data_IF_217728621619
#
_entry.id   IF_217728621619
#
_cell.length_a   1.000
_cell.length_b   1.000
_cell.length_c   1.000
_cell.angle_alpha   90.00
_cell.angle_beta   90.00
_cell.angle_gamma   90.00
#
_symmetry.space_group_name_H-M   'P 1'
#
loop_
_entity.id
_entity.type
_entity.pdbx_description
1 polymer ?
#
# COMPACT_ATOMS: atom_id res chain seq x y z
N UNK A 1 1.38 14.61 5.40
CA UNK A 1 0.41 14.03 4.30
C UNK A 1 -1.25 13.97 5.13
N UNK A 2 -2.22 14.06 5.02
CA UNK A 2 -3.60 13.50 5.82
C UNK A 2 -3.78 12.17 5.31
N UNK A 3 -4.30 11.36 5.98
CA UNK A 3 -4.49 9.89 5.67
C UNK A 3 -5.75 9.81 4.75
N UNK A 4 -6.66 10.71 4.28
CA UNK A 4 -7.73 10.85 3.14
C UNK A 4 -6.36 10.99 1.68
N UNK A 5 -5.43 11.77 1.86
CA UNK A 5 -4.67 12.29 0.63
C UNK A 5 -3.92 10.69 0.44
N UNK A 6 -3.14 10.23 1.54
CA UNK A 6 -2.80 8.79 1.17
C UNK A 6 -3.12 7.82 0.82
N UNK A 7 -4.51 7.75 0.80
CA UNK A 7 -5.62 6.54 0.27
C UNK A 7 -5.45 6.88 -1.12
N UNK A 8 -5.96 8.14 -1.47
CA UNK A 8 -6.50 8.64 -3.32
C UNK A 8 -5.11 8.46 -3.89
N UNK A 9 -3.88 8.41 -3.20
CA UNK A 9 -2.53 9.37 -3.61
C UNK A 9 -1.56 7.81 -4.05
N UNK A 10 -1.57 6.96 -3.50
CA UNK A 10 -0.39 5.57 -2.86
C UNK A 10 -0.93 5.46 -4.33
N UNK A 11 0.84 4.85 -4.71
CA UNK A 11 0.48 3.60 -6.52
C UNK A 11 1.31 2.68 -5.87
N UNK A 12 1.10 1.62 -6.84
CA UNK A 12 2.67 0.47 -7.02
C UNK A 12 3.79 1.55 -7.59
N UNK A 13 4.86 1.07 -6.87
CA UNK A 13 6.08 1.56 -6.97
C UNK A 13 7.04 0.62 -7.32
N UNK A 14 7.80 0.21 -8.65
CA UNK A 14 8.66 -0.73 -9.18
C UNK A 14 9.97 -0.22 -9.28
N UNK A 15 10.21 0.97 -9.36
CA UNK A 15 11.98 1.46 -9.75
C UNK A 15 12.29 2.63 -8.53
N UNK A 16 13.30 2.36 -7.67
CA UNK A 16 13.50 2.72 -6.48
C UNK A 16 14.88 3.24 -7.05
N UNK A 17 15.18 4.59 -6.23
CA UNK A 17 16.55 5.17 -5.52
C UNK A 17 17.54 4.11 -4.83
N UNK A 18 18.76 3.64 -4.90
CA UNK A 18 19.72 2.89 -4.26
C UNK A 18 18.85 3.31 -2.44
N UNK A 19 19.30 4.44 -1.86
CA UNK A 19 19.33 4.78 -0.68
C UNK A 19 18.74 3.78 0.46
N UNK A 20 19.16 3.67 1.29
CA UNK A 20 19.33 3.11 2.23
C UNK A 20 17.62 3.39 2.89
N UNK A 21 16.59 2.98 2.89
CA UNK A 21 14.93 3.21 4.21
C UNK A 21 15.83 3.27 5.83
N UNK A 22 15.49 4.68 5.99
CA UNK A 22 15.76 5.13 7.49
C UNK A 22 15.00 4.00 8.55
N UNK A 23 15.66 3.51 9.38
CA UNK A 23 15.21 2.69 10.61
C UNK A 23 13.86 2.95 11.45
N UNK A 24 14.25 4.30 11.45
CA UNK A 24 12.44 5.01 12.01
C UNK A 24 11.28 4.65 11.11
N UNK A 25 11.75 4.60 9.57
CA UNK A 25 10.72 4.80 8.90
C UNK A 25 10.60 3.39 8.49
N UNK A 26 11.19 2.56 9.21
CA UNK A 26 10.94 0.99 8.84
C UNK A 26 10.26 0.74 10.28
N UNK A 27 10.11 1.27 11.57
CA UNK A 27 9.51 1.01 12.51
C UNK A 27 8.02 1.78 12.84
N UNK A 28 8.02 2.63 11.95
CA UNK A 28 6.93 3.33 11.69
C UNK A 28 5.92 2.57 10.78
N UNK A 29 6.41 1.66 9.81
CA UNK A 29 5.44 0.87 8.87
C UNK A 29 5.27 -0.51 9.23
N UNK A 30 6.23 -1.04 10.29
CA UNK A 30 5.55 -2.13 11.04
C UNK A 30 4.74 -1.80 12.18
N UNK A 31 4.68 -0.54 12.73
CA UNK A 31 4.19 -0.11 13.50
C UNK A 31 2.34 0.16 13.24
N UNK A 32 2.36 0.65 11.62
CA UNK A 32 0.95 0.68 11.02
C UNK A 32 0.45 -0.77 10.76
N UNK A 33 1.40 -1.49 10.36
CA UNK A 33 0.54 -2.85 9.83
C UNK A 33 0.11 -3.62 11.00
N UNK A 34 1.31 -3.32 12.25
CA UNK A 34 0.45 -3.92 13.62
C UNK A 34 -0.51 -3.76 13.93
N UNK A 35 -0.97 -2.07 13.67
CA UNK A 35 -2.84 -1.57 14.09
C UNK A 35 -3.61 -2.05 13.45
N UNK A 36 -3.46 -3.04 12.23
CA UNK A 36 -4.58 -3.49 11.52
C UNK A 36 -5.67 -4.06 12.84
N UNK A 37 -6.71 -4.15 11.85
CA UNK A 37 -7.53 -5.21 12.79
C UNK A 37 -7.35 -6.65 11.98
N UNK A 38 -7.87 -7.56 13.35
CA UNK A 38 -8.10 -8.70 12.56
C UNK A 38 -9.47 -9.57 13.51
N UNK A 39 -9.43 -10.89 12.69
CA UNK A 39 -10.75 -11.50 13.60
C UNK A 39 -10.06 -12.58 14.53
N UNK A 40 -11.19 -11.49 16.06
CA UNK A 40 -11.26 -12.03 16.92
C UNK A 40 -9.97 -11.64 17.99
N UNK A 41 -9.29 -10.65 17.13
CA UNK A 41 -7.72 -10.27 17.28
C UNK A 41 -7.02 -10.90 17.70
N UNK A 42 -6.71 -11.68 16.61
CA UNK A 42 -5.84 -13.12 16.77
C UNK A 42 -4.89 -12.61 16.31
N UNK A 43 -4.39 -11.40 15.13
CA UNK A 43 -3.08 -10.88 15.47
C UNK A 43 -2.12 -11.53 14.57
N UNK A 44 -1.96 -12.55 13.57
CA UNK A 44 -1.45 -13.19 13.17
C UNK A 44 -0.30 -13.47 12.19
N UNK A 45 -0.07 -11.67 12.08
CA UNK A 45 1.20 -11.61 10.80
C UNK A 45 2.43 -11.44 11.70
N UNK A 46 3.69 -11.96 10.93
CA UNK A 46 4.82 -12.01 11.48
C UNK A 46 5.46 -11.22 10.01
N UNK A 47 6.71 -10.58 10.28
CA UNK A 47 7.35 -9.58 9.24
C UNK A 47 8.79 -10.41 8.94
N UNK A 48 9.37 -10.51 7.87
CA UNK A 48 11.01 -10.51 7.79
C UNK A 48 11.53 -9.69 7.18
N UNK A 49 12.35 -8.95 7.21
CA UNK A 49 13.42 -7.73 6.58
C UNK A 49 14.39 -8.27 6.00
N UNK A 50 14.25 -7.89 4.64
CA UNK A 50 14.99 -8.58 3.48
C UNK A 50 16.00 -7.40 2.97
N UNK A 51 17.13 -7.42 3.45
CA UNK A 51 18.43 -5.83 3.00
C UNK A 51 19.31 -6.37 2.30
N UNK A 52 19.72 -7.40 2.33
CA UNK A 52 20.71 -7.95 1.78
C UNK A 52 21.01 -8.51 0.03
N UNK A 53 21.15 -8.04 -0.61
CA UNK A 53 21.34 -7.62 -1.76
C UNK A 53 21.43 -8.73 -2.83
N UNK A 54 21.91 -9.91 -2.08
CA UNK A 54 21.97 -11.32 -3.03
C UNK A 54 20.65 -11.84 -2.86
N UNK A 55 20.07 -11.74 -1.09
CA UNK A 55 19.01 -12.21 -1.07
C UNK A 55 17.84 -11.68 -1.93
N UNK A 56 17.88 -10.38 -2.33
CA UNK A 56 16.71 -9.55 -3.08
C UNK A 56 16.74 -10.05 -4.45
N UNK A 57 18.24 -10.22 -4.94
CA UNK A 57 18.52 -11.18 -6.59
C UNK A 57 17.91 -12.00 -6.61
N UNK A 58 18.27 -13.03 -5.42
CA UNK A 58 17.93 -14.66 -5.66
C UNK A 58 16.11 -14.97 -6.04
N UNK A 59 15.47 -13.98 -4.59
CA UNK A 59 13.85 -13.54 -5.18
C UNK A 59 13.54 -13.19 -6.08
N UNK A 60 14.29 -11.91 -6.87
CA UNK A 60 14.25 -11.25 -8.17
C UNK A 60 13.93 -12.50 -9.56
N UNK A 61 14.95 -13.14 -9.21
CA UNK A 61 15.32 -14.15 -10.46
C UNK A 61 14.25 -15.25 -9.89
N UNK A 62 13.37 -15.73 -8.87
CA UNK A 62 12.68 -16.95 -8.93
C UNK A 62 11.30 -16.54 -8.71
N UNK A 63 10.67 -15.15 -9.09
CA UNK A 63 9.34 -14.69 -9.19
C UNK A 63 8.92 -14.06 -10.00
N UNK A 64 8.12 -14.61 -11.35
CA UNK A 64 8.00 -13.85 -12.34
C UNK A 64 7.55 -12.27 -12.66
N UNK A 65 7.00 -12.01 -11.21
CA UNK A 65 6.78 -10.49 -11.05
C UNK A 65 7.43 -9.73 -9.45
N UNK A 66 8.75 -10.15 -9.75
CA UNK A 66 9.69 -9.73 -8.58
C UNK A 66 10.42 -8.69 -8.88
N UNK A 67 10.73 -8.25 -10.41
CA UNK A 67 11.35 -7.05 -10.64
C UNK A 67 11.88 -6.11 -10.27
N UNK A 68 10.48 -5.64 -8.96
CA UNK A 68 10.93 -3.99 -8.11
C UNK A 68 11.84 -4.26 -7.27
N UNK A 69 12.50 -6.02 -6.84
CA UNK A 69 13.53 -6.08 -5.99
C UNK A 69 14.62 -5.51 -6.83
N UNK A 70 15.18 -5.66 -7.85
CA UNK A 70 16.57 -5.46 -8.67
C UNK A 70 17.32 -3.62 -8.24
N UNK A 71 16.06 -2.86 -7.66
CA UNK A 71 16.19 -1.89 -7.15
C UNK A 71 16.03 -1.51 -5.97
N UNK A 72 14.72 -2.23 -5.35
CA UNK A 72 14.55 -1.94 -3.71
C UNK A 72 16.25 -2.11 -3.28
N UNK A 73 16.02 -1.33 -2.15
CA UNK A 73 16.77 -1.41 -1.06
C UNK A 73 16.41 -2.01 0.41
N UNK A 74 15.31 -2.90 0.27
CA UNK A 74 14.47 -3.26 1.14
C UNK A 74 13.15 -3.82 0.83
N UNK A 75 12.95 -5.38 1.15
CA UNK A 75 11.83 -5.66 0.80
C UNK A 75 11.19 -6.11 2.52
N UNK A 76 9.56 -6.55 2.34
CA UNK A 76 9.26 -6.76 3.59
C UNK A 76 8.39 -7.89 3.57
N UNK A 77 9.04 -9.16 3.84
CA UNK A 77 7.94 -10.55 4.01
C UNK A 77 6.75 -10.41 4.72
N UNK A 78 5.50 -10.33 4.70
CA UNK A 78 4.31 -10.09 5.26
C UNK A 78 4.02 -11.98 5.34
N UNK A 79 3.92 -12.44 6.72
CA UNK A 79 3.64 -13.91 6.79
C UNK A 79 2.85 -14.04 7.96
N UNK A 80 2.28 -15.13 7.97
CA UNK A 80 0.98 -15.82 9.24
C UNK A 80 1.81 -16.57 10.03
N UNK A 81 1.62 -16.38 11.38
CA UNK A 81 1.84 -17.35 12.18
C UNK A 81 0.74 -18.39 12.02
N UNK A 82 0.16 -19.49 12.01
CA UNK A 82 -0.90 -20.06 11.54
C UNK A 82 -1.24 -21.38 12.66
N UNK A 83 -0.42 -21.71 13.66
CA UNK A 83 -0.59 -22.32 14.33
C UNK A 83 -1.34 -21.66 15.29
N UNK A 84 -2.50 -22.38 15.90
CA UNK A 84 -3.45 -22.03 17.10
C UNK A 84 -4.03 -21.54 16.85
N UNK A 85 -4.87 -20.66 16.02
CA UNK A 85 -5.20 -19.61 15.36
C UNK A 85 -7.23 -20.16 15.65
N UNK A 86 -7.63 -19.11 16.99
CA UNK A 86 -8.82 -18.91 17.27
C UNK A 86 -9.67 -18.90 15.60
N UNK A 87 -9.25 -18.48 14.36
CA UNK A 87 -9.59 -18.06 13.57
C UNK A 87 -9.12 -18.54 11.79
N UNK A 88 -8.83 -19.88 12.10
CA UNK A 88 -7.75 -20.14 10.74
C UNK A 88 -8.24 -19.61 9.47
N UNK A 89 -9.23 -19.44 9.18
CA UNK A 89 -9.79 -18.85 7.29
C UNK A 89 -9.37 -17.49 7.30
N UNK A 90 -9.70 -16.96 8.45
CA UNK A 90 -9.00 -15.47 8.16
C UNK A 90 -7.33 -14.71 7.87
N UNK A 91 -6.78 -15.58 8.63
CA UNK A 91 -5.54 -15.20 8.79
C UNK A 91 -4.92 -14.41 7.35
N UNK A 92 -5.50 -14.94 5.96
CA UNK A 92 -4.85 -13.95 4.91
C UNK A 92 -5.57 -12.76 4.98
N UNK A 93 -6.86 -12.48 5.33
CA UNK A 93 -7.42 -11.13 5.13
C UNK A 93 -7.03 -10.14 6.47
N UNK A 94 -6.43 -10.67 7.28
CA UNK A 94 -5.79 -10.09 8.66
C UNK A 94 -4.65 -9.82 8.16
N UNK A 95 -3.88 -10.52 7.12
CA UNK A 95 -2.61 -10.17 6.80
C UNK A 95 -2.60 -9.34 5.60
N UNK A 96 -3.87 -9.13 4.62
CA UNK A 96 -4.25 -8.47 3.50
C UNK A 96 -4.20 -6.47 4.61
N UNK A 97 -5.17 -7.05 5.88
CA UNK A 97 -5.05 -5.39 6.42
C UNK A 97 -3.65 -4.97 6.47
N UNK A 98 -2.92 -5.79 7.26
CA UNK A 98 -1.60 -5.61 7.58
C UNK A 98 -0.71 -4.83 6.90
N UNK A 99 -1.07 -5.85 5.38
CA UNK A 99 0.02 -5.07 4.45
C UNK A 99 -0.34 -3.90 4.11
N UNK A 100 -1.69 -3.53 3.42
CA UNK A 100 -2.51 -2.03 2.95
C UNK A 100 -1.97 -1.38 4.00
N UNK A 101 -2.08 -1.25 5.20
CA UNK A 101 -1.59 -0.42 5.93
C UNK A 101 0.13 -0.04 6.46
N UNK A 102 0.67 -1.31 6.24
CA UNK A 102 2.03 -0.82 6.00
C UNK A 102 2.52 -0.06 4.54
N UNK A 103 2.04 -0.56 3.66
CA UNK A 103 2.27 0.16 2.23
C UNK A 103 1.36 2.12 2.26
N UNK A 104 0.60 2.10 3.09
CA UNK A 104 0.22 3.56 3.14
C UNK A 104 1.21 3.98 4.65
N UNK A 105 1.63 3.48 5.36
CA UNK A 105 2.66 4.02 6.43
C UNK A 105 3.47 4.08 5.44
N UNK A 106 4.07 3.48 4.38
CA UNK A 106 5.09 3.80 4.01
C UNK A 106 5.17 4.68 2.75
N UNK A 107 3.89 5.36 2.17
CA UNK A 107 3.44 5.96 1.38
C UNK A 107 3.58 7.47 1.92
N UNK A 108 2.63 7.41 2.90
CA UNK A 108 2.56 8.84 4.31
C UNK A 108 4.11 9.09 4.68
N UNK A 109 5.23 8.43 4.73
CA UNK A 109 6.41 9.03 4.75
C UNK A 109 7.54 9.66 3.43
N UNK A 110 6.46 9.38 2.12
CA UNK A 110 7.02 9.53 0.62
C UNK A 110 8.11 8.60 0.59
N UNK A 111 7.77 6.91 1.22
CA UNK A 111 8.31 5.94 0.09
C UNK A 111 7.58 5.53 -1.18
N UNK A 112 7.93 4.59 -1.64
CA UNK A 112 7.32 3.84 -2.27
C UNK A 112 7.02 2.38 -2.17
N UNK A 113 6.01 1.78 -2.70
CA UNK A 113 5.88 0.29 -2.59
C UNK A 113 4.86 -0.34 -3.31
N UNK A 114 5.30 -1.94 -3.48
CA UNK A 114 4.45 -2.68 -4.56
C UNK A 114 4.01 -3.57 -3.72
N UNK A 115 3.13 -4.43 -4.20
CA UNK A 115 2.09 -5.34 -3.08
C UNK A 115 2.65 -6.64 -4.87
N UNK A 116 3.93 -7.89 -4.17
CA UNK A 116 3.82 -9.12 -4.75
C UNK A 116 3.63 -10.04 -4.34
N UNK A 117 2.51 -10.47 -4.82
CA UNK A 117 1.34 -11.70 -4.63
C UNK A 117 1.93 -12.92 -4.06
N UNK A 118 1.84 -13.73 -2.95
CA UNK A 118 2.32 -15.02 -2.98
C UNK A 118 1.22 -15.84 -2.53
N UNK A 119 0.41 -15.53 -1.61
CA UNK A 119 -0.73 -16.02 -1.05
C UNK A 119 -1.39 -15.96 -2.49
N UNK A 120 -2.78 -16.64 -2.83
CA UNK A 120 -2.55 -18.19 -2.64
C UNK A 120 -1.83 -19.46 -3.22
N UNK A 121 -0.95 -18.38 -4.20
CA UNK A 121 -0.34 -19.58 -4.62
C UNK A 121 0.55 -20.66 -4.22
N UNK A 122 0.84 -21.47 -4.16
CA UNK A 122 0.97 -22.39 -3.10
C UNK A 122 2.89 -22.58 -3.62
N UNK A 123 3.10 -22.44 -4.84
CA UNK A 123 4.60 -22.85 -4.97
C UNK A 123 5.56 -21.25 -5.30
N UNK A 124 4.07 -20.73 -4.99
CA UNK A 124 5.11 -19.13 -4.73
C UNK A 124 5.53 -19.11 -3.19
N UNK A 125 4.44 -19.34 -2.52
CA UNK A 125 4.91 -19.82 -1.15
C UNK A 125 5.98 -20.63 -0.49
N UNK A 126 5.88 -21.73 -1.24
CA UNK A 126 6.75 -23.05 -0.68
C UNK A 126 8.41 -22.16 -1.21
N UNK A 127 8.81 -21.42 -2.72
CA UNK A 127 9.83 -21.51 -2.62
C UNK A 127 10.32 -19.93 -1.67
N UNK A 128 9.29 -18.86 -1.46
CA UNK A 128 10.18 -18.21 -0.16
C UNK A 128 10.27 -18.74 1.15
N UNK A 129 9.47 -19.62 1.39
CA UNK A 129 9.45 -20.12 3.00
C UNK A 129 10.78 -21.18 3.09
N UNK A 130 11.33 -21.93 1.63
CA UNK A 130 12.20 -22.60 2.04
C UNK A 130 13.49 -21.81 1.62
N UNK A 131 13.54 -20.46 0.84
CA UNK A 131 14.69 -19.38 0.49
C UNK A 131 14.83 -18.23 1.90
N UNK A 132 13.79 -18.33 2.42
CA UNK A 132 13.96 -17.65 3.72
C UNK A 132 13.67 -18.55 5.27
N UNK A 133 14.57 -19.76 4.89
CA UNK A 133 13.90 -20.85 6.22
C UNK A 133 13.02 -20.61 7.22
N UNK A 134 11.07 -20.41 6.61
CA UNK A 134 10.53 -20.39 7.27
C UNK A 134 10.15 -21.44 8.11
N UNK A 135 9.86 -21.47 9.10
CA UNK A 135 9.09 -22.64 10.48
C UNK A 135 7.80 -23.33 9.46
N UNK A 136 7.62 -24.55 9.29
CA UNK A 136 6.62 -24.93 8.75
C UNK A 136 4.90 -24.46 9.50
N UNK A 137 4.63 -24.16 10.39
CA UNK A 137 3.54 -22.80 11.04
C UNK A 137 3.77 -21.46 10.67
N UNK A 138 4.78 -20.95 9.73
CA UNK A 138 4.82 -19.65 8.80
C UNK A 138 4.15 -19.29 7.50
N UNK A 139 3.35 -18.85 7.28
CA UNK A 139 2.28 -19.27 5.83
C UNK A 139 3.34 -17.58 4.98
N UNK A 140 4.05 -17.76 4.32
CA UNK A 140 3.85 -16.13 3.34
C UNK A 140 2.88 -15.78 2.87
N UNK A 141 2.43 -14.55 2.94
CA UNK A 141 1.37 -14.16 2.25
C UNK A 141 1.75 -13.14 1.19
N UNK A 142 2.79 -11.94 1.29
CA UNK A 142 3.11 -11.05 0.19
C UNK A 142 4.18 -10.20 0.50
N UNK A 143 4.95 -10.17 -0.29
CA UNK A 143 6.42 -9.56 -0.60
C UNK A 143 6.17 -8.14 -0.77
N UNK A 144 6.78 -7.49 -0.17
CA UNK A 144 6.42 -5.45 -0.30
C UNK A 144 8.21 -4.87 -0.30
N UNK A 145 8.37 -4.94 -1.98
CA UNK A 145 9.25 -3.83 -1.96
C UNK A 145 9.34 -2.93 -1.40
N UNK A 146 10.17 -1.99 -0.63
CA UNK A 146 10.21 -0.27 0.03
C UNK A 146 11.37 0.04 -0.60
N UNK A 147 11.50 1.47 -0.96
CA UNK A 147 12.81 2.25 -1.47
C UNK A 147 11.59 3.81 -1.53
N UNK A 148 12.51 4.76 -1.96
CA UNK A 148 12.45 6.06 -2.22
C UNK A 148 12.04 6.09 -3.66
N UNK A 149 11.24 6.22 -4.31
CA UNK A 149 10.56 6.39 -5.83
C UNK A 149 11.28 7.19 -6.74
N UNK A 150 11.43 6.40 -8.14
CA UNK A 150 12.05 6.87 -8.68
C UNK A 150 10.78 6.92 -10.21
N UNK A 151 10.05 6.31 -10.11
CA UNK A 151 8.47 6.83 -10.95
C UNK A 151 7.84 7.29 -10.36
N UNK A 152 6.69 8.48 -11.05
CA UNK A 152 5.31 9.16 -10.51
C UNK A 152 4.30 8.58 -11.50
N UNK A 153 3.60 7.30 -11.09
CA UNK A 153 2.17 6.90 -11.74
C UNK A 153 1.56 7.98 -11.71
N UNK A 154 0.66 8.31 -13.05
CA UNK A 154 -0.62 8.97 -12.85
C UNK A 154 -1.52 8.19 -11.72
N UNK A 155 -2.58 9.12 -11.43
CA UNK A 155 -3.62 9.10 -10.78
C UNK A 155 -4.87 8.98 -11.04
N UNK A 156 -5.38 7.11 -11.05
CA UNK A 156 -6.86 7.41 -11.83
C UNK A 156 -7.73 7.60 -11.17
N UNK A 157 -9.39 7.86 -12.11
CA UNK A 157 -10.16 8.43 -11.23
C UNK A 157 -10.90 6.52 -11.14
N UNK A 158 -11.20 5.93 -9.65
CA UNK A 158 -11.66 4.84 -9.19
C UNK A 158 -12.87 5.00 -8.33
N UNK A 159 -13.97 6.43 -8.29
CA UNK A 159 -15.10 6.02 -8.17
C UNK A 159 -16.00 5.81 -8.88
N UNK A 160 -16.76 4.73 -8.73
CA UNK A 160 -17.89 4.48 -9.75
C UNK A 160 -19.12 4.14 -9.19
N UNK A 161 -20.21 5.25 -9.13
CA UNK A 161 -21.11 5.39 -8.39
C UNK A 161 -22.06 3.96 -8.41
N UNK A 162 -21.98 3.84 -9.66
CA UNK A 162 -22.88 2.62 -10.11
C UNK A 162 -22.39 1.29 -9.53
N UNK A 163 -21.56 0.85 -8.50
CA UNK A 163 -20.85 -0.06 -8.11
C UNK A 163 -21.40 -0.32 -6.28
N UNK A 164 -22.35 0.76 -6.39
CA UNK A 164 -22.96 1.22 -4.80
C UNK A 164 -24.44 0.56 -4.71
N UNK A 165 -24.73 0.06 -4.09
CA UNK A 165 -25.81 -0.67 -3.82
C UNK A 165 -26.74 0.35 -2.58
N UNK A 166 -28.34 0.10 -2.79
CA UNK A 166 -29.02 0.49 -0.99
C UNK A 166 -30.01 -0.82 -0.85
N UNK A 167 -29.61 -0.71 0.54
CA UNK A 167 -30.03 -1.99 1.30
C UNK A 167 -30.06 -3.47 0.42
N UNK A 168 -30.72 -3.64 -0.51
CA UNK A 168 -30.69 -4.82 -1.63
C UNK A 168 -29.77 -4.48 -3.23
N UNK A 169 -29.25 -5.42 -3.27
CA UNK A 169 -28.41 -5.78 -4.77
C UNK A 169 -29.29 -5.04 -5.66
N UNK A 170 -30.25 -4.84 -6.36
CA UNK A 170 -30.89 -4.53 -7.44
C UNK A 170 -31.45 -3.29 -6.93
N UNK A 171 -30.98 -2.71 -5.65
CA UNK A 171 -31.58 -1.25 -5.47
C UNK A 171 -30.08 -0.06 -5.85
N UNK A 172 -30.42 0.37 -6.76
CA UNK A 172 -29.84 1.60 -6.85
C UNK A 172 -29.35 2.34 -5.50
N UNK A 173 -27.77 2.77 -5.30
CA UNK A 173 -27.76 3.80 -4.36
C UNK A 173 -28.44 5.62 -4.94
N UNK A 174 -29.21 5.78 -4.24
CA UNK A 174 -29.86 7.09 -4.22
C UNK A 174 -29.57 8.13 -3.31
N UNK A 175 -28.69 8.14 -2.00
CA UNK A 175 -28.05 9.12 -1.29
C UNK A 175 -27.45 9.83 -2.01
N UNK A 176 -27.87 11.02 -2.08
CA UNK A 176 -27.33 12.37 -2.55
C UNK A 176 -25.98 12.04 -3.52
N UNK A 177 -26.22 12.24 -4.95
CA UNK A 177 -25.04 12.39 -6.25
C UNK A 177 -24.77 14.00 -5.55
N UNK A 178 -23.79 13.61 -3.97
CA UNK A 178 -22.77 14.72 -4.01
C UNK A 178 -21.73 15.05 -5.39
N UNK A 179 -22.70 16.01 -6.37
CA UNK A 179 -21.97 16.26 -7.67
C UNK A 179 -20.63 16.27 -7.43
N UNK A 180 -19.61 15.42 -7.07
CA UNK A 180 -18.12 16.48 -7.23
C UNK A 180 -18.02 16.77 -8.59
N UNK A 181 -18.79 16.56 -9.49
CA UNK A 181 -18.07 17.55 -10.64
C UNK A 181 -18.49 19.11 -10.55
N UNK A 182 -19.79 19.31 -9.71
CA UNK A 182 -20.18 20.92 -9.18
C UNK A 182 -18.99 21.51 -8.09
N UNK A 183 -19.11 20.59 -7.19
CA UNK A 183 -17.46 20.28 -6.01
C UNK A 183 -16.12 20.78 -6.48
N UNK A 184 -15.90 20.11 -7.44
CA UNK A 184 -14.75 20.12 -8.21
C UNK A 184 -14.37 21.86 -9.08
N UNK A 185 -15.62 21.96 -9.81
CA UNK A 185 -15.78 22.88 -10.60
C UNK A 185 -15.60 24.39 -9.67
N UNK A 186 -16.07 24.17 -8.68
CA UNK A 186 -16.52 25.63 -7.56
C UNK A 186 -15.03 25.60 -7.17
N UNK A 187 -14.66 24.33 -6.62
CA UNK A 187 -13.01 24.58 -6.41
C UNK A 187 -12.37 25.03 -6.78
N UNK A 188 -12.10 24.61 -8.35
CA UNK A 188 -11.46 25.39 -9.64
C UNK A 188 -11.85 26.55 -9.45
N UNK A 189 -13.15 27.13 -9.88
CA UNK A 189 -13.66 28.90 -10.03
C UNK A 189 -12.83 29.46 -8.52
N UNK A 190 -12.96 29.27 -7.66
CA UNK A 190 -12.26 29.76 -6.33
C UNK A 190 -10.67 29.73 -6.77
N UNK A 191 -10.02 28.68 -6.73
CA UNK A 191 -8.85 28.67 -7.05
C UNK A 191 -8.06 30.01 -8.26
N UNK A 192 -9.35 30.01 -9.25
CA UNK A 192 -9.15 31.06 -10.36
C UNK A 192 -9.41 32.47 -9.92
N UNK A 193 -10.57 32.75 -8.83
CA UNK A 193 -10.33 34.04 -8.50
C UNK A 193 -9.27 34.26 -7.27
N UNK A 194 -9.17 33.50 -7.11
CA UNK A 194 -8.19 34.07 -5.86
C UNK A 194 -6.72 34.13 -6.31
N UNK A 195 -6.54 33.29 -7.78
CA UNK A 195 -5.13 33.98 -8.35
C UNK A 195 -5.26 35.07 -9.01
N UNK A 196 -6.50 35.33 -9.75
CA UNK A 196 -6.92 36.90 -10.51
C UNK A 196 -6.74 38.10 -9.53
N UNK A 197 -6.89 37.56 -8.22
CA UNK A 197 -6.78 38.99 -6.78
C UNK A 197 -5.57 38.38 -6.46
N UNK A 198 -4.74 37.59 -6.70
CA UNK A 198 -3.56 37.90 -6.33
C UNK A 198 -2.00 38.58 -7.37
N UNK A 199 -2.86 38.63 -8.72
CA UNK A 199 -1.58 39.26 -9.73
C UNK A 199 -2.63 40.95 -9.93
N UNK A 200 -3.61 41.63 -9.65
CA UNK A 200 -3.56 42.75 -9.31
C UNK A 200 -3.26 43.09 -8.31
N UNK A 201 -2.65 42.88 -7.16
CA UNK A 201 -2.26 43.05 -5.84
C UNK A 201 -0.87 43.17 -6.35
N UNK A 202 -0.13 42.19 -6.98
CA UNK A 202 1.19 42.17 -7.43
C UNK A 202 1.28 43.71 -8.82
N UNK A 203 0.69 44.11 -9.26
CA UNK A 203 0.33 44.85 -10.41
C UNK A 203 0.11 46.40 -10.13
N UNK A 204 0.11 46.48 -8.52
CA UNK A 204 0.15 47.79 -7.97
C UNK A 204 1.10 48.41 -7.13
N UNK A 205 2.45 48.25 -7.60
CA UNK A 205 3.62 48.23 -6.81
C UNK A 205 4.93 48.60 -8.65
N UNK A 206 4.31 49.15 -9.01
CA UNK A 206 5.65 49.91 -10.14
C UNK A 206 4.92 50.96 -10.48
#
# INVERSE_FOLDING_TARGET
MDGMNALLTRRSIRVFRPEAVEPEAIRLMLEGAMYAPSAGNQEPWRFVLIQDPAMLTSIANDHPYASALESAPLAILVCAATRDLPHPDFWGVDCAAATQNLMLAAHMQGLGSVWIGLYPKRERMATLSRLLHLPEDVEPFALIPVGYPMERPEQPERYHAEWIRSERWFDAWTFGRVDLSAKAQQEEAERKKAAAVKRLDSGLHD
#
